data_IF_763429538287
#
_entry.id   IF_763429538287
#
_cell.length_a   1.000
_cell.length_b   1.000
_cell.length_c   1.000
_cell.angle_alpha   90.00
_cell.angle_beta   90.00
_cell.angle_gamma   90.00
#
_symmetry.space_group_name_H-M   'P 1'
#
loop_
_entity.id
_entity.type
_entity.pdbx_description
1 polymer ?
#
# COMPACT_ATOMS: atom_id res chain seq x y z
N UNK A 1 -4.06 -10.33 -12.09
CA UNK A 1 -2.41 -10.52 -11.95
C UNK A 1 -2.11 -9.08 -11.14
N UNK A 2 -1.61 -9.25 -9.99
CA UNK A 2 -1.09 -8.60 -8.99
C UNK A 2 0.22 -9.13 -8.84
N UNK A 3 1.07 -8.05 -9.00
CA UNK A 3 2.48 -8.63 -8.48
C UNK A 3 3.23 -8.76 -7.21
N UNK A 4 3.09 -10.15 -6.81
CA UNK A 4 3.52 -10.00 -5.41
C UNK A 4 5.14 -11.32 -5.56
N UNK A 5 5.79 -9.95 -6.15
CA UNK A 5 7.17 -10.56 -6.26
C UNK A 5 8.25 -9.41 -5.93
N UNK A 6 9.40 -8.87 -5.33
CA UNK A 6 10.52 -9.54 -4.59
C UNK A 6 10.48 -10.38 -2.89
N UNK A 7 9.34 -9.61 -2.86
CA UNK A 7 9.49 -9.74 -0.69
C UNK A 7 9.47 -11.15 -0.08
N UNK A 8 8.62 -11.96 -1.07
CA UNK A 8 7.84 -13.42 -0.65
C UNK A 8 9.33 -14.23 -0.69
N UNK A 9 10.14 -13.98 -2.21
CA UNK A 9 11.58 -14.41 -2.42
C UNK A 9 12.41 -14.63 -1.18
N UNK A 10 12.75 -13.21 -0.30
CA UNK A 10 13.73 -13.39 0.56
C UNK A 10 13.27 -13.97 1.87
N UNK A 11 11.81 -14.34 1.98
CA UNK A 11 11.71 -15.17 3.30
C UNK A 11 11.58 -16.44 2.90
N UNK A 12 11.57 -17.52 1.89
CA UNK A 12 11.47 -18.80 1.48
C UNK A 12 12.73 -19.27 1.60
N UNK A 13 14.13 -18.36 1.47
CA UNK A 13 15.19 -19.05 1.58
C UNK A 13 15.75 -19.36 3.28
N UNK A 14 14.94 -18.79 4.12
CA UNK A 14 15.58 -18.95 5.11
C UNK A 14 15.03 -21.23 5.54
N UNK A 15 14.18 -21.79 5.00
CA UNK A 15 14.01 -23.21 5.38
C UNK A 15 13.66 -23.94 4.37
N UNK A 16 14.87 -24.21 3.10
CA UNK A 16 15.06 -25.37 2.21
C UNK A 16 16.02 -25.89 2.76
N UNK A 17 15.74 -26.64 3.63
CA UNK A 17 16.94 -28.09 3.29
C UNK A 17 17.31 -28.59 1.81
N UNK A 18 18.49 -28.37 0.98
CA UNK A 18 19.16 -28.80 0.27
C UNK A 18 19.01 -29.82 -0.56
N UNK A 19 18.25 -29.56 -2.08
CA UNK A 19 19.10 -30.63 -3.27
C UNK A 19 19.01 -30.10 -4.19
N UNK A 20 21.07 -30.02 -4.20
CA UNK A 20 21.16 -30.32 -6.01
C UNK A 20 20.94 -28.92 -6.33
N UNK A 21 21.94 -28.01 -6.79
CA UNK A 21 22.14 -26.76 -7.81
C UNK A 21 21.58 -25.95 -7.82
N UNK A 22 21.97 -25.03 -7.09
CA UNK A 22 23.08 -23.84 -7.84
C UNK A 22 23.68 -22.91 -6.98
N UNK A 23 25.22 -22.79 -7.34
CA UNK A 23 25.73 -21.46 -6.48
C UNK A 23 24.79 -20.20 -6.89
N UNK A 24 23.71 -20.06 -6.49
CA UNK A 24 23.45 -19.07 -6.00
C UNK A 24 23.46 -17.99 -5.04
N UNK A 25 24.52 -16.82 -5.25
CA UNK A 25 25.46 -16.31 -4.13
C UNK A 25 23.86 -15.74 -3.53
N UNK A 26 24.09 -15.82 -2.12
CA UNK A 26 22.71 -15.46 -1.33
C UNK A 26 23.30 -14.33 -0.42
N UNK A 27 22.76 -13.49 -0.64
CA UNK A 27 23.01 -11.91 -0.07
C UNK A 27 21.80 -11.74 1.16
N UNK A 28 22.13 -12.12 2.13
CA UNK A 28 20.79 -11.99 3.20
C UNK A 28 21.57 -10.66 4.03
N UNK A 29 19.81 -9.74 4.62
CA UNK A 29 20.67 -8.97 5.68
C UNK A 29 21.48 -8.85 6.57
N UNK A 30 21.75 -8.43 7.26
CA UNK A 30 22.68 -8.00 8.54
C UNK A 30 21.25 -8.80 10.08
N UNK A 31 21.57 -8.93 10.82
CA UNK A 31 20.55 -9.02 11.92
C UNK A 31 20.22 -7.60 12.32
N UNK A 32 20.93 -6.83 11.76
CA UNK A 32 20.81 -5.40 12.30
C UNK A 32 19.59 -4.77 11.19
N UNK A 33 20.25 -5.09 10.45
CA UNK A 33 19.72 -4.67 8.75
C UNK A 33 18.28 -5.07 8.89
N UNK A 34 17.71 -6.06 9.10
CA UNK A 34 16.65 -6.86 9.47
C UNK A 34 15.46 -6.35 10.12
N UNK A 35 16.43 -6.24 11.17
CA UNK A 35 15.64 -5.11 12.70
C UNK A 35 15.43 -4.44 12.33
N UNK A 36 16.00 -3.41 11.43
CA UNK A 36 15.85 -1.70 10.45
C UNK A 36 14.66 -2.12 10.11
N UNK A 37 14.55 -2.89 9.18
CA UNK A 37 13.77 -3.39 7.87
C UNK A 37 12.68 -3.63 8.92
N UNK A 38 12.65 -4.58 9.77
CA UNK A 38 10.87 -4.83 10.42
C UNK A 38 10.08 -3.76 10.96
N UNK A 39 10.81 -2.20 11.66
CA UNK A 39 10.38 -1.04 12.08
C UNK A 39 10.68 -0.24 11.27
N UNK A 40 11.06 -0.15 9.89
CA UNK A 40 10.62 0.65 8.70
C UNK A 40 8.98 0.14 8.01
N UNK A 41 9.05 -1.05 8.57
CA UNK A 41 7.67 -1.64 7.86
C UNK A 41 6.75 -1.38 8.76
N UNK A 42 6.47 -1.76 10.11
CA UNK A 42 5.83 -1.05 11.28
C UNK A 42 5.34 0.00 11.07
N UNK A 43 6.61 1.08 10.66
CA UNK A 43 6.03 2.24 11.14
C UNK A 43 5.42 2.99 9.31
N UNK A 44 5.85 2.28 8.74
CA UNK A 44 5.06 2.64 6.94
C UNK A 44 3.61 2.24 6.90
N UNK A 45 3.61 1.03 7.87
CA UNK A 45 1.73 0.58 7.97
C UNK A 45 1.01 1.70 8.75
N UNK A 46 1.93 1.87 10.43
CA UNK A 46 0.89 2.66 10.91
C UNK A 46 1.00 4.09 10.01
N UNK A 47 1.81 4.67 9.36
CA UNK A 47 1.35 5.89 8.95
C UNK A 47 0.72 6.17 8.10
N UNK A 48 0.42 4.94 7.05
CA UNK A 48 -0.76 4.66 5.83
C UNK A 48 -2.36 4.60 6.36
N UNK A 49 -2.19 3.57 7.88
CA UNK A 49 -3.60 3.50 8.48
C UNK A 49 -4.18 5.15 8.85
N UNK A 50 -2.90 5.71 9.34
CA UNK A 50 -3.28 6.71 9.74
C UNK A 50 -3.72 7.76 8.53
N UNK A 51 -3.39 8.21 7.48
CA UNK A 51 -3.75 8.46 6.26
C UNK A 51 -4.74 7.88 6.13
N UNK A 52 -4.59 6.86 5.82
CA UNK A 52 -6.33 6.35 5.34
C UNK A 52 -7.66 6.89 6.14
N UNK A 53 -7.62 6.77 7.40
CA UNK A 53 -8.32 7.58 8.01
C UNK A 53 -8.46 8.72 8.23
N UNK A 54 -7.47 9.89 7.70
CA UNK A 54 -7.44 11.01 7.21
C UNK A 54 -8.08 11.35 5.94
N UNK A 55 -8.01 10.24 5.15
CA UNK A 55 -8.56 10.25 3.45
C UNK A 55 -10.11 10.10 4.02
N UNK A 56 -10.37 9.17 4.84
CA UNK A 56 -12.17 8.85 5.27
C UNK A 56 -12.63 10.05 5.90
N UNK A 57 -12.04 10.47 6.78
CA UNK A 57 -12.81 11.62 7.20
C UNK A 57 -12.78 12.98 6.28
N UNK A 58 -11.57 13.19 5.23
CA UNK A 58 -12.11 13.86 4.42
C UNK A 58 -13.12 13.11 3.27
N UNK A 59 -13.61 12.22 2.87
CA UNK A 59 -14.45 11.67 2.52
C UNK A 59 -15.83 11.94 2.89
N UNK A 60 -15.94 11.77 4.44
CA UNK A 60 -17.16 12.24 5.22
C UNK A 60 -17.92 13.11 5.03
N UNK A 61 -16.72 14.31 4.89
CA UNK A 61 -17.15 15.88 4.83
C UNK A 61 -17.48 16.26 3.56
N UNK A 62 -17.16 15.68 2.32
CA UNK A 62 -17.74 16.40 1.25
C UNK A 62 -18.91 15.72 0.96
N UNK A 63 -19.88 16.69 0.01
CA UNK A 63 -20.92 16.27 -0.17
C UNK A 63 -21.76 15.32 -0.68
N UNK A 64 -20.99 14.22 -1.13
CA UNK A 64 -21.67 13.46 -2.20
C UNK A 64 -20.57 11.89 -1.64
N UNK A 65 -20.15 11.99 -0.08
CA UNK A 65 -18.57 10.98 0.33
C UNK A 65 -18.41 10.48 -0.57
N UNK A 66 -17.48 11.22 -1.73
CA UNK A 66 -16.80 10.80 -3.08
C UNK A 66 -16.01 12.24 -3.52
N UNK A 67 -14.73 11.70 -4.22
CA UNK A 67 -13.89 12.59 -4.68
C UNK A 67 -13.22 12.27 -6.14
N UNK A 68 -13.08 12.56 -6.86
CA UNK A 68 -12.85 12.32 -8.02
C UNK A 68 -11.23 12.16 -8.03
N UNK A 69 -10.80 11.14 -8.43
CA UNK A 69 -9.27 10.64 -8.55
C UNK A 69 -8.35 11.63 -8.87
N UNK A 70 -8.73 12.34 -10.47
CA UNK A 70 -8.32 13.68 -11.09
C UNK A 70 -7.92 14.08 -9.92
N UNK A 71 -8.98 14.81 -9.04
CA UNK A 71 -8.69 15.92 -7.65
C UNK A 71 -7.94 15.48 -7.03
N UNK A 72 -7.84 14.21 -6.71
CA UNK A 72 -7.47 13.24 -5.17
C UNK A 72 -5.77 13.45 -5.48
N UNK A 73 -5.47 13.63 -6.63
CA UNK A 73 -3.68 13.93 -6.92
C UNK A 73 -3.43 14.91 -6.04
N UNK A 74 -3.98 15.80 -6.35
CA UNK A 74 -4.09 17.06 -5.87
C UNK A 74 -3.45 17.73 -4.14
N UNK A 75 -4.74 16.98 -4.02
CA UNK A 75 -4.51 16.33 -2.16
C UNK A 75 -3.84 15.94 -1.58
N UNK A 76 -3.73 14.54 -2.56
CA UNK A 76 -2.35 13.61 -2.15
C UNK A 76 -0.90 14.17 -1.98
N UNK A 77 -0.91 15.12 -2.32
CA UNK A 77 0.47 15.76 -2.45
C UNK A 77 0.72 16.64 -1.21
N UNK A 78 -0.37 17.06 -0.76
CA UNK A 78 -0.64 17.95 0.43
C UNK A 78 -0.70 16.80 1.21
N UNK A 79 -1.17 16.12 1.59
CA UNK A 79 -1.12 14.99 2.25
C UNK A 79 -0.54 14.17 2.48
N UNK A 80 0.71 13.70 1.60
CA UNK A 80 1.55 12.81 1.96
C UNK A 80 1.39 11.47 1.18
N UNK A 81 0.13 11.54 0.37
CA UNK A 81 -0.48 9.95 0.04
C UNK A 81 0.92 9.88 -1.23
N UNK A 82 1.20 7.99 -1.49
CA UNK A 82 2.09 7.71 -1.82
C UNK A 82 1.52 7.64 -3.44
N UNK A 83 2.50 8.32 -3.92
CA UNK A 83 2.38 8.60 -5.65
C UNK A 83 1.92 7.15 -6.54
N UNK A 84 1.28 6.11 -5.94
CA UNK A 84 0.57 4.58 -6.24
C UNK A 84 -0.53 4.37 -5.52
N UNK A 85 -1.07 5.62 -4.84
CA UNK A 85 -2.31 5.64 -3.99
C UNK A 85 -3.73 5.63 -4.71
N UNK A 86 -3.82 5.44 -6.07
CA UNK A 86 -4.76 5.14 -6.88
C UNK A 86 -4.99 3.65 -7.16
N UNK A 87 -3.80 3.03 -7.29
CA UNK A 87 -3.91 1.54 -7.35
C UNK A 87 -4.03 0.46 -6.39
N UNK A 88 -3.34 1.00 -4.61
CA UNK A 88 -3.45 0.37 -3.87
C UNK A 88 -4.32 0.52 -3.02
N UNK A 89 -4.70 1.92 -2.70
CA UNK A 89 -5.57 2.10 -1.30
C UNK A 89 -6.96 1.38 -1.54
N UNK A 90 -7.55 0.96 -2.74
CA UNK A 90 -8.56 0.12 -2.21
C UNK A 90 -8.82 -1.41 -2.14
N UNK A 91 -7.01 -1.63 -2.44
CA UNK A 91 -6.15 -3.01 -2.31
C UNK A 91 -5.85 -3.30 -0.37
N UNK A 92 -5.89 -2.12 0.12
CA UNK A 92 -5.33 -1.99 1.27
C UNK A 92 -6.09 -1.24 1.80
N UNK A 93 -7.22 -0.95 1.86
CA UNK A 93 -8.52 -0.51 2.57
C UNK A 93 -9.80 -1.29 2.05
N UNK A 94 -10.05 -2.05 1.72
CA UNK A 94 -11.46 -1.96 0.62
C UNK A 94 -12.31 -2.22 1.69
N UNK A 95 -12.34 -2.27 3.05
CA UNK A 95 -13.20 -1.59 3.92
C UNK A 95 -13.71 -0.71 3.93
N UNK A 96 -12.82 0.40 3.54
CA UNK A 96 -13.36 1.87 3.68
C UNK A 96 -13.05 2.57 2.47
N UNK A 97 -12.91 2.17 1.61
CA UNK A 97 -12.75 2.80 -0.10
C UNK A 97 -13.02 1.52 -1.24
N UNK A 98 -13.64 2.19 -2.17
CA UNK A 98 -13.99 1.91 -3.68
C UNK A 98 -14.12 2.53 -4.42
N UNK A 99 -13.51 2.54 -5.58
CA UNK A 99 -13.52 3.01 -6.56
C UNK A 99 -14.65 3.02 -7.59
N UNK A 100 -15.67 4.63 -7.95
CA UNK A 100 -16.91 4.17 -8.61
C UNK A 100 -16.83 5.01 -10.10
N UNK A 101 -17.26 4.43 -10.90
CA UNK A 101 -17.32 5.14 -12.16
C UNK A 101 -18.40 6.03 -12.18
N UNK A 102 -18.00 7.77 -12.80
CA UNK A 102 -19.27 8.60 -12.56
C UNK A 102 -19.16 9.24 -13.89
N UNK A 103 -20.13 10.27 -13.89
CA UNK A 103 -20.32 11.21 -15.43
C UNK A 103 -18.74 11.77 -15.66
N UNK A 104 -18.20 12.10 -14.28
CA UNK A 104 -17.09 12.95 -14.77
C UNK A 104 -15.62 12.39 -14.70
N UNK A 105 -15.66 10.93 -15.04
CA UNK A 105 -14.93 9.94 -14.56
C UNK A 105 -14.56 8.82 -13.44
N UNK A 106 -13.78 8.46 -13.02
CA UNK A 106 -13.28 7.48 -11.59
C UNK A 106 -13.17 8.24 -10.74
N UNK A 107 -14.10 8.07 -9.12
CA UNK A 107 -13.98 8.98 -8.23
C UNK A 107 -13.76 8.07 -7.41
N UNK A 108 -13.32 7.83 -6.14
CA UNK A 108 -12.74 7.57 -4.59
C UNK A 108 -14.32 7.21 -4.10
N UNK A 109 -14.80 6.19 -3.36
CA UNK A 109 -16.22 6.49 -2.37
C UNK A 109 -15.68 6.16 -1.38
N UNK A 110 -16.46 6.37 -0.37
CA UNK A 110 -16.44 5.61 1.50
C UNK A 110 -17.70 4.26 1.31
N UNK A 111 -17.16 3.30 1.81
CA UNK A 111 -17.96 2.16 1.89
C UNK A 111 -18.06 1.96 3.12
N UNK A 112 -19.94 2.27 3.03
CA UNK A 112 -20.76 2.59 3.68
C UNK A 112 -20.63 1.42 4.97
#
# INVERSE_FOLDING_TARGET
MINSGPLIALKILSSIPSSTYQDQLCISLTPQASLLFAQELSLKHTILNALAIKLQKLLMLSCHRRILLSKLVHLATDHGLPPNFHSRLCNDYPERFKTVETSYGRALELVS
#
